data_IF_121189342059
#
_entry.id   IF_121189342059
#
_cell.length_a   1.000
_cell.length_b   1.000
_cell.length_c   1.000
_cell.angle_alpha   90.00
_cell.angle_beta   90.00
_cell.angle_gamma   90.00
#
_symmetry.space_group_name_H-M   'P 1'
#
loop_
_entity.id
_entity.type
_entity.pdbx_description
1 polymer ?
#
# COMPACT_ATOMS: atom_id res chain seq x y z
N UNK A 1 16.44 -14.07 20.26
CA UNK A 1 15.46 -13.90 21.42
C UNK A 1 14.39 -14.75 21.25
N UNK A 2 13.68 -15.50 22.24
CA UNK A 2 12.97 -16.38 22.18
C UNK A 2 11.25 -16.06 22.16
N UNK A 3 10.96 -16.18 20.79
CA UNK A 3 9.59 -15.94 21.09
C UNK A 3 8.66 -17.54 20.70
N UNK A 4 8.45 -18.03 21.47
CA UNK A 4 7.40 -19.15 21.95
C UNK A 4 6.11 -18.58 21.25
N UNK A 5 4.88 -19.08 20.66
CA UNK A 5 4.11 -18.45 20.47
C UNK A 5 3.22 -18.82 21.79
N UNK A 6 3.02 -17.89 22.35
CA UNK A 6 1.12 -17.78 23.36
C UNK A 6 0.38 -17.36 22.41
N UNK A 7 -0.54 -18.58 23.48
CA UNK A 7 -1.60 -18.66 22.38
C UNK A 7 -2.77 -17.40 22.65
N UNK A 8 -2.73 -16.54 21.46
CA UNK A 8 -3.30 -15.02 21.50
C UNK A 8 -2.72 -14.20 21.20
N UNK A 9 -1.04 -14.04 20.90
CA UNK A 9 -0.83 -12.93 19.86
C UNK A 9 -1.15 -13.18 18.67
N UNK A 10 -1.69 -11.61 17.99
CA UNK A 10 -1.53 -11.49 16.65
C UNK A 10 0.14 -11.09 16.08
N UNK A 11 0.62 -12.08 15.28
CA UNK A 11 2.14 -11.69 15.04
C UNK A 11 1.91 -10.55 14.11
N UNK A 12 2.93 -9.96 14.29
CA UNK A 12 3.34 -9.01 13.19
C UNK A 12 3.16 -9.46 11.69
N UNK A 13 2.91 -8.35 10.99
CA UNK A 13 2.63 -8.61 9.55
C UNK A 13 4.30 -8.78 9.48
N UNK A 14 4.61 -9.60 7.95
CA UNK A 14 5.96 -10.05 7.63
C UNK A 14 6.54 -10.92 8.67
N UNK A 15 5.81 -11.83 9.58
CA UNK A 15 6.71 -13.31 10.20
C UNK A 15 5.97 -14.07 9.65
N UNK A 16 6.46 -15.43 9.86
CA UNK A 16 6.57 -16.88 9.32
C UNK A 16 6.20 -17.46 10.72
N UNK A 17 5.30 -18.51 10.84
CA UNK A 17 5.15 -19.59 11.70
C UNK A 17 5.41 -20.71 10.69
N UNK A 18 6.70 -21.54 11.72
CA UNK A 18 6.66 -22.97 10.98
C UNK A 18 6.55 -24.01 11.78
N UNK A 19 5.81 -24.91 11.61
CA UNK A 19 4.96 -25.62 12.11
C UNK A 19 3.90 -25.32 13.29
N UNK A 20 3.38 -24.25 13.40
CA UNK A 20 3.01 -23.56 14.51
C UNK A 20 3.70 -23.19 15.97
N UNK A 21 5.33 -23.68 15.73
CA UNK A 21 5.77 -23.73 16.69
C UNK A 21 6.99 -22.19 17.21
N UNK A 22 7.68 -22.03 15.80
CA UNK A 22 8.81 -21.29 15.51
C UNK A 22 8.21 -20.03 14.99
N UNK A 23 8.47 -18.96 15.08
CA UNK A 23 7.92 -18.00 14.44
C UNK A 23 9.36 -16.98 14.08
N UNK A 24 9.14 -16.19 12.64
CA UNK A 24 10.32 -15.31 12.48
C UNK A 24 10.07 -14.21 11.38
N UNK A 25 10.53 -13.61 10.93
CA UNK A 25 10.22 -12.41 10.04
C UNK A 25 11.09 -13.08 8.63
N UNK A 26 10.24 -12.76 7.59
CA UNK A 26 10.22 -13.69 6.69
C UNK A 26 10.42 -12.36 5.43
N UNK A 27 11.14 -12.49 4.86
CA UNK A 27 11.27 -11.62 2.93
C UNK A 27 10.98 -12.38 1.55
N UNK A 28 10.21 -11.71 1.02
CA UNK A 28 10.34 -12.27 -0.18
C UNK A 28 11.43 -12.09 -1.08
N UNK A 29 12.43 -13.29 -1.93
CA UNK A 29 13.34 -12.81 -2.33
C UNK A 29 13.34 -13.80 -3.81
N UNK A 30 12.89 -12.98 -4.93
CA UNK A 30 12.71 -13.60 -6.31
C UNK A 30 14.21 -14.32 -6.94
N UNK A 31 15.25 -13.43 -5.67
CA UNK A 31 16.93 -13.55 -6.40
C UNK A 31 17.08 -15.52 -5.83
N UNK A 32 16.41 -15.85 -5.05
CA UNK A 32 17.01 -16.96 -4.64
C UNK A 32 15.54 -18.31 -4.97
N UNK A 33 16.38 -19.14 -5.72
CA UNK A 33 15.23 -20.34 -6.04
C UNK A 33 14.37 -20.83 -5.20
N UNK A 34 15.22 -21.73 -3.84
CA UNK A 34 14.45 -21.94 -2.90
C UNK A 34 14.51 -21.27 -1.48
N UNK A 35 13.59 -21.48 -0.88
CA UNK A 35 13.45 -21.10 0.74
C UNK A 35 14.56 -21.44 1.68
N UNK A 36 15.14 -20.13 1.80
CA UNK A 36 16.48 -20.40 2.76
C UNK A 36 15.83 -19.80 4.08
N UNK A 37 16.59 -21.14 5.26
CA UNK A 37 16.29 -20.72 6.88
C UNK A 37 17.59 -20.93 7.59
N UNK A 38 17.80 -20.00 8.62
CA UNK A 38 18.85 -20.55 9.18
C UNK A 38 18.88 -22.10 10.40
N UNK A 39 20.03 -22.65 10.17
CA UNK A 39 20.25 -23.88 11.08
C UNK A 39 19.59 -24.26 12.45
N UNK A 40 19.96 -22.67 13.28
CA UNK A 40 19.09 -22.35 14.52
C UNK A 40 17.74 -22.62 14.50
N UNK A 41 16.98 -22.43 13.86
CA UNK A 41 15.66 -22.45 13.66
C UNK A 41 15.38 -23.93 13.19
N UNK A 42 16.12 -24.67 12.08
CA UNK A 42 15.23 -26.15 12.27
C UNK A 42 15.56 -26.91 13.36
N UNK A 43 16.69 -26.49 14.27
CA UNK A 43 17.11 -27.08 15.60
C UNK A 43 16.08 -26.71 16.09
N UNK A 44 16.24 -26.21 16.59
CA UNK A 44 14.70 -25.83 17.34
C UNK A 44 13.77 -26.38 16.90
N UNK A 45 13.32 -26.39 15.36
CA UNK A 45 12.41 -27.40 15.03
C UNK A 45 12.34 -28.59 15.26
N UNK A 46 12.92 -29.23 14.98
CA UNK A 46 13.76 -30.33 16.04
C UNK A 46 13.48 -30.86 17.49
N UNK A 47 13.80 -30.26 18.31
CA UNK A 47 13.63 -30.04 19.59
C UNK A 47 12.16 -30.35 19.75
N UNK A 48 10.95 -29.02 19.13
CA UNK A 48 9.82 -29.56 19.51
C UNK A 48 8.88 -30.45 18.72
N UNK A 49 9.51 -30.71 17.71
CA UNK A 49 8.64 -31.82 16.45
C UNK A 49 9.82 -32.76 15.67
N UNK A 50 9.99 -34.03 16.39
CA UNK A 50 10.74 -34.73 15.84
C UNK A 50 10.71 -35.30 14.19
N UNK A 51 9.79 -35.22 13.63
CA UNK A 51 9.36 -35.03 12.14
C UNK A 51 9.36 -33.82 11.31
N UNK A 52 10.48 -33.40 10.72
CA UNK A 52 10.68 -31.99 10.19
C UNK A 52 9.81 -32.34 8.70
N UNK A 53 9.14 -32.07 8.52
CA UNK A 53 7.80 -31.31 6.96
C UNK A 53 7.86 -30.17 7.77
N UNK A 54 7.96 -29.11 6.72
CA UNK A 54 7.93 -27.96 7.01
C UNK A 54 6.32 -27.25 6.78
N UNK A 55 5.64 -26.91 7.67
CA UNK A 55 4.90 -26.11 7.16
C UNK A 55 5.03 -24.70 7.52
N UNK A 56 4.59 -23.55 6.34
CA UNK A 56 4.73 -22.09 6.72
C UNK A 56 3.18 -21.74 6.76
N UNK A 57 3.52 -20.88 7.80
CA UNK A 57 2.02 -19.44 7.83
C UNK A 57 2.44 -18.49 7.68
N UNK A 58 2.57 -17.93 6.74
CA UNK A 58 2.77 -16.37 6.33
C UNK A 58 1.98 -15.10 6.50
N UNK A 59 2.26 -14.35 7.49
CA UNK A 59 1.45 -13.56 8.36
C UNK A 59 1.67 -12.03 7.49
N UNK A 60 0.93 -12.00 6.26
CA UNK A 60 0.82 -11.03 5.58
C UNK A 60 0.20 -10.05 6.22
N UNK A 61 0.02 -8.34 5.46
CA UNK A 61 -1.06 -7.32 5.70
C UNK A 61 -2.54 -7.52 5.40
N UNK A 62 -2.44 -8.86 4.25
CA UNK A 62 -3.95 -8.94 4.02
C UNK A 62 -4.55 -10.15 4.33
N UNK A 63 -3.62 -11.15 5.82
CA UNK A 63 -3.89 -12.16 6.00
C UNK A 63 -3.23 -12.76 6.08
N UNK A 64 -3.25 -14.29 6.38
CA UNK A 64 -2.90 -15.87 6.46
C UNK A 64 -2.61 -16.48 5.52
N UNK A 65 -1.31 -16.84 5.08
CA UNK A 65 -1.47 -18.13 3.90
C UNK A 65 -0.34 -18.91 4.36
N UNK A 66 -1.11 -20.14 3.86
CA UNK A 66 -0.53 -21.56 4.58
C UNK A 66 0.00 -21.99 3.17
N UNK A 67 1.00 -22.57 3.32
CA UNK A 67 1.92 -23.34 2.28
C UNK A 67 2.63 -24.38 3.14
N UNK A 68 2.59 -26.36 2.69
CA UNK A 68 2.64 -27.10 3.41
C UNK A 68 4.01 -28.37 2.52
N UNK A 69 4.79 -28.31 3.01
CA UNK A 69 5.52 -29.33 2.40
C UNK A 69 6.66 -28.74 1.73
N UNK A 70 7.01 -27.05 2.20
CA UNK A 70 8.06 -26.28 1.38
C UNK A 70 9.21 -27.20 1.61
N UNK A 71 9.99 -26.73 0.46
CA UNK A 71 11.31 -27.00 0.56
C UNK A 71 12.13 -25.89 1.03
N UNK A 72 13.32 -26.21 1.69
CA UNK A 72 14.53 -24.86 1.88
C UNK A 72 15.86 -25.69 2.07
N UNK A 73 16.79 -24.35 2.36
CA UNK A 73 18.27 -24.52 2.28
C UNK A 73 18.53 -24.34 3.21
N UNK A 74 19.22 -25.38 3.88
CA UNK A 74 19.42 -24.55 5.64
C UNK A 74 20.61 -24.02 5.32
N UNK A 75 20.91 -23.07 6.01
CA UNK A 75 22.46 -22.32 6.22
C UNK A 75 22.92 -21.98 7.52
N UNK A 76 24.27 -21.84 7.74
CA UNK A 76 25.06 -21.71 9.05
C UNK A 76 25.36 -20.05 9.07
N UNK A 77 24.20 -19.59 8.63
CA UNK A 77 24.01 -17.58 8.95
C UNK A 77 23.75 -17.50 10.27
N UNK A 78 23.77 -16.61 11.06
CA UNK A 78 23.63 -16.05 12.56
C UNK A 78 22.45 -15.25 12.23
N UNK A 79 21.94 -14.88 10.85
CA UNK A 79 21.08 -13.56 10.87
C UNK A 79 19.57 -14.25 10.94
N UNK A 80 18.44 -13.81 11.55
CA UNK A 80 17.58 -14.11 11.99
C UNK A 80 16.30 -13.63 10.83
N UNK A 81 16.34 -14.12 9.89
CA UNK A 81 16.28 -14.07 8.61
C UNK A 81 15.30 -15.40 7.65
N UNK A 82 13.90 -15.25 7.26
CA UNK A 82 13.87 -16.05 6.44
C UNK A 82 13.67 -15.70 4.78
N UNK A 83 14.19 -16.33 3.85
CA UNK A 83 14.14 -15.72 2.66
C UNK A 83 13.25 -16.62 2.09
N UNK A 84 12.00 -16.45 1.74
CA UNK A 84 10.66 -16.39 0.73
C UNK A 84 11.29 -16.98 -0.56
N UNK A 85 11.62 -18.23 -1.06
CA UNK A 85 12.53 -18.26 -2.56
C UNK A 85 11.39 -18.32 -3.60
N UNK A 86 11.76 -17.79 -4.97
CA UNK A 86 11.02 -17.81 -6.08
C UNK A 86 10.40 -18.94 -6.21
N UNK A 87 10.42 -20.40 -6.37
CA UNK A 87 9.38 -21.28 -6.79
C UNK A 87 8.15 -21.49 -5.46
N UNK A 88 8.31 -21.16 -4.47
CA UNK A 88 7.54 -20.72 -3.49
C UNK A 88 6.55 -19.36 -3.68
N UNK A 89 6.82 -18.35 -4.06
CA UNK A 89 6.29 -17.47 -4.79
C UNK A 89 5.52 -17.68 -6.11
N UNK A 90 6.12 -18.25 -6.84
CA UNK A 90 5.24 -18.20 -7.89
C UNK A 90 4.29 -19.37 -7.49
N UNK A 91 4.09 -20.28 -6.74
CA UNK A 91 3.45 -21.34 -6.47
C UNK A 91 1.90 -20.72 -5.75
N UNK A 92 2.49 -19.08 -4.94
CA UNK A 92 1.31 -18.45 -4.71
C UNK A 92 0.85 -17.82 -5.31
N UNK A 93 0.87 -17.97 -6.66
CA UNK A 93 0.85 -16.87 -7.95
C UNK A 93 1.30 -15.59 -8.14
N UNK A 94 3.10 -15.08 -7.41
CA UNK A 94 3.16 -14.06 -7.87
C UNK A 94 4.69 -14.38 -8.37
N UNK A 95 4.90 -14.56 -9.53
CA UNK A 95 5.68 -14.82 -10.87
C UNK A 95 6.28 -13.48 -11.36
N UNK A 96 7.61 -12.68 -10.70
CA UNK A 96 7.45 -11.10 -10.77
C UNK A 96 7.86 -11.10 -12.75
N UNK A 97 8.59 -12.18 -12.85
CA UNK A 97 9.41 -12.65 -14.32
C UNK A 97 8.20 -12.66 -15.84
N UNK A 98 7.43 -13.33 -15.36
CA UNK A 98 6.25 -13.58 -15.89
C UNK A 98 5.22 -12.07 -16.09
N UNK A 99 5.48 -11.52 -14.70
CA UNK A 99 4.24 -10.13 -14.53
C UNK A 99 4.75 -9.05 -15.47
N UNK A 100 6.58 -8.98 -15.15
CA UNK A 100 7.36 -7.69 -15.84
C UNK A 100 7.53 -8.53 -16.98
N UNK A 101 7.64 -9.77 -17.59
CA UNK A 101 7.51 -10.14 -19.68
C UNK A 101 5.98 -10.17 -20.08
N UNK A 102 4.56 -9.63 -18.81
CA UNK A 102 3.77 -9.31 -19.70
C UNK A 102 3.63 -7.82 -19.73
N UNK A 103 4.63 -6.82 -19.39
CA UNK A 103 4.15 -5.34 -19.46
C UNK A 103 5.16 -5.15 -20.89
N UNK A 104 5.73 -5.90 -21.64
CA UNK A 104 6.78 -5.85 -22.63
C UNK A 104 5.61 -5.67 -23.69
N UNK A 105 4.58 -6.85 -23.47
CA UNK A 105 3.49 -6.94 -24.58
C UNK A 105 2.44 -5.59 -24.89
N UNK A 106 2.72 -5.03 -24.09
CA UNK A 106 1.31 -3.57 -23.95
C UNK A 106 1.64 -2.80 -24.36
N UNK A 107 1.74 -2.67 -25.89
CA UNK A 107 2.21 -0.57 -26.66
C UNK A 107 2.97 0.04 -25.03
N UNK A 108 4.43 0.26 -25.64
CA UNK A 108 4.71 0.89 -25.08
C UNK A 108 4.11 2.19 -24.16
N UNK A 109 3.73 1.70 -23.25
CA UNK A 109 2.90 2.16 -22.10
C UNK A 109 4.07 3.61 -21.18
N UNK A 110 4.21 4.61 -22.02
CA UNK A 110 5.06 5.39 -21.22
C UNK A 110 4.65 5.42 -19.89
N UNK A 111 5.25 4.95 -18.88
CA UNK A 111 4.50 4.94 -17.91
C UNK A 111 4.88 5.65 -17.22
N UNK A 112 4.49 7.47 -16.72
CA UNK A 112 5.04 7.94 -16.19
C UNK A 112 4.53 8.24 -14.66
N UNK A 113 4.96 7.95 -13.69
CA UNK A 113 4.98 7.83 -12.43
C UNK A 113 4.09 9.23 -12.01
N UNK A 114 4.44 9.92 -12.40
CA UNK A 114 4.05 11.64 -12.31
C UNK A 114 2.70 11.98 -13.43
N UNK A 115 2.16 10.82 -14.13
CA UNK A 115 0.96 11.53 -14.98
C UNK A 115 -0.36 10.82 -13.76
N UNK A 116 -0.85 11.94 -13.24
CA UNK A 116 -1.99 11.71 -12.42
C UNK A 116 -3.02 11.79 -12.96
N UNK A 117 -3.61 10.53 -12.94
CA UNK A 117 -5.29 9.81 -13.35
C UNK A 117 -5.88 11.08 -13.21
N UNK A 118 -5.81 12.01 -12.25
CA UNK A 118 -6.85 13.72 -12.38
C UNK A 118 -6.87 13.95 -13.71
N UNK A 119 -7.87 13.41 -14.75
CA UNK A 119 -8.02 14.71 -15.53
C UNK A 119 -7.82 15.98 -15.21
N UNK A 120 -6.39 16.76 -15.86
CA UNK A 120 -6.04 17.84 -15.57
C UNK A 120 -7.37 18.70 -16.66
N UNK A 121 -7.88 19.51 -16.70
CA UNK A 121 -8.86 20.30 -17.84
C UNK A 121 -7.73 21.61 -17.47
N UNK A 122 -7.80 21.46 -19.22
CA UNK A 122 -7.17 22.62 -19.88
C UNK A 122 -8.28 23.52 -20.33
N UNK A 123 -9.27 23.20 -19.71
CA UNK A 123 -10.08 24.75 -20.37
C UNK A 123 -10.39 25.81 -19.10
N UNK A 124 -10.41 27.08 -19.32
CA UNK A 124 -10.52 28.15 -18.64
C UNK A 124 -12.06 27.72 -17.43
N UNK A 125 -11.43 28.14 -16.11
CA UNK A 125 -12.32 28.14 -15.39
C UNK A 125 -13.95 28.71 -15.89
N UNK A 126 -15.17 27.90 -15.51
CA UNK A 126 -16.34 28.64 -16.08
C UNK A 126 -16.59 29.25 -14.13
N UNK A 127 -16.42 30.38 -14.25
CA UNK A 127 -16.52 31.55 -13.73
C UNK A 127 -17.94 31.79 -13.16
N UNK A 128 -19.23 30.96 -14.07
CA UNK A 128 -20.81 31.03 -13.86
C UNK A 128 -21.22 30.03 -13.00
N UNK A 129 -20.55 28.85 -13.22
CA UNK A 129 -21.33 27.39 -12.73
C UNK A 129 -20.08 27.84 -11.38
N UNK A 130 -19.14 28.53 -10.94
CA UNK A 130 -18.13 28.57 -9.59
C UNK A 130 -19.39 29.40 -9.03
N UNK A 131 -19.70 30.61 -9.50
CA UNK A 131 -20.74 31.33 -8.93
C UNK A 131 -22.20 30.76 -8.47
N UNK A 132 -22.45 29.77 -9.50
CA UNK A 132 -23.80 29.18 -8.81
C UNK A 132 -23.52 27.99 -7.57
N UNK A 133 -22.15 27.33 -7.85
CA UNK A 133 -22.03 26.27 -6.32
C UNK A 133 -21.55 27.06 -5.00
N UNK A 134 -20.92 28.05 -5.53
CA UNK A 134 -20.84 29.20 -4.57
C UNK A 134 -22.33 29.30 -3.34
N UNK A 135 -23.15 29.79 -3.97
CA UNK A 135 -24.24 30.65 -3.37
C UNK A 135 -24.86 29.00 -3.37
N UNK A 136 -24.91 27.81 -4.09
CA UNK A 136 -25.79 26.94 -3.36
C UNK A 136 -25.09 26.60 -1.71
N UNK A 137 -24.16 26.76 -2.02
CA UNK A 137 -22.87 26.61 -0.52
C UNK A 137 -23.22 27.72 0.54
N UNK A 138 -23.25 28.92 0.10
CA UNK A 138 -23.68 29.67 0.77
C UNK A 138 -25.13 29.28 1.39
N UNK A 139 -26.16 28.54 0.84
CA UNK A 139 -27.56 28.59 1.31
C UNK A 139 -27.34 27.15 2.07
N UNK A 140 -26.72 26.42 1.70
CA UNK A 140 -26.46 24.92 2.62
C UNK A 140 -25.84 25.40 4.08
N UNK A 141 -24.49 26.74 4.37
CA UNK A 141 -24.72 27.17 5.21
C UNK A 141 -25.69 27.86 6.09
N UNK A 142 -26.68 28.68 5.42
CA UNK A 142 -27.15 28.70 6.38
C UNK A 142 -28.31 28.18 6.73
N UNK A 143 -28.75 26.73 5.71
CA UNK A 143 -29.76 26.03 6.22
C UNK A 143 -28.63 24.93 7.28
N UNK A 144 -27.70 25.09 7.89
CA UNK A 144 -26.13 24.67 8.52
C UNK A 144 -26.73 25.43 9.50
N UNK A 145 -27.38 26.39 10.21
CA UNK A 145 -27.24 27.38 11.74
C UNK A 145 -26.56 28.41 11.25
N UNK A 146 -25.81 28.82 9.84
CA UNK A 146 -25.37 30.02 10.21
C UNK A 146 -26.33 31.33 9.88
N UNK A 147 -25.80 32.03 10.29
CA UNK A 147 -27.01 33.63 10.93
C UNK A 147 -27.65 34.17 9.31
N UNK A 148 -28.51 33.49 8.89
CA UNK A 148 -29.24 34.15 7.96
C UNK A 148 -29.33 36.17 7.43
N UNK A 149 -29.08 36.83 8.79
CA UNK A 149 -29.03 38.32 8.65
C UNK A 149 -27.64 38.60 7.90
N UNK A 150 -26.48 37.40 8.34
CA UNK A 150 -24.86 37.52 8.00
C UNK A 150 -24.78 37.12 6.43
N UNK A 151 -25.89 36.51 6.07
CA UNK A 151 -25.74 35.79 4.40
C UNK A 151 -25.50 36.82 3.35
N UNK A 152 -25.26 37.86 3.23
CA UNK A 152 -25.48 38.73 2.41
C UNK A 152 -23.90 39.35 2.31
N UNK A 153 -23.15 39.64 4.03
CA UNK A 153 -21.65 39.66 4.24
C UNK A 153 -20.81 38.34 4.01
N UNK A 154 -21.32 36.93 4.16
CA UNK A 154 -20.99 35.67 3.69
C UNK A 154 -20.76 35.97 2.21
N UNK A 155 -21.74 36.18 1.32
CA UNK A 155 -21.36 36.39 0.04
C UNK A 155 -20.14 37.22 -0.73
N UNK A 156 -20.47 38.85 0.06
CA UNK A 156 -19.32 39.32 -0.12
C UNK A 156 -18.41 38.70 -0.21
N UNK A 157 -17.40 38.35 1.21
CA UNK A 157 -16.30 38.17 1.45
C UNK A 157 -16.05 36.66 0.48
N UNK A 158 -17.13 35.80 0.49
CA UNK A 158 -16.50 34.77 -0.74
C UNK A 158 -16.46 34.90 -1.92
N UNK A 159 -17.03 35.74 -2.35
CA UNK A 159 -16.86 36.64 -3.72
C UNK A 159 -15.62 37.87 -4.20
N UNK A 160 -14.99 37.89 -2.72
CA UNK A 160 -13.84 38.59 -3.03
C UNK A 160 -12.95 38.84 -3.68
N UNK A 161 -12.67 37.45 -3.99
CA UNK A 161 -11.19 36.24 -4.40
C UNK A 161 -11.96 35.35 -5.27
N UNK A 162 -10.84 35.58 -6.36
CA UNK A 162 -11.19 34.85 -7.60
C UNK A 162 -10.24 33.39 -7.64
N UNK A 163 -10.58 32.81 -6.00
CA UNK A 163 -9.43 31.42 -5.94
C UNK A 163 -10.30 29.90 -5.95
N UNK A 164 -11.69 30.14 -6.35
CA UNK A 164 -12.49 28.97 -6.44
C UNK A 164 -12.66 28.43 -7.54
N UNK A 165 -12.48 27.15 -7.17
CA UNK A 165 -12.32 26.08 -8.50
C UNK A 165 -12.99 24.95 -7.81
N UNK A 166 -14.05 24.14 -9.17
CA UNK A 166 -14.41 22.77 -9.52
C UNK A 166 -13.57 21.82 -9.50
N UNK A 167 -12.57 21.73 -11.00
CA UNK A 167 -11.91 20.93 -10.73
C UNK A 167 -10.02 21.61 -10.91
N UNK A 168 -9.40 20.78 -10.38
CA UNK A 168 -7.88 21.32 -10.85
C UNK A 168 -7.53 21.30 -12.52
N UNK A 169 -7.35 22.74 -12.75
CA UNK A 169 -6.79 23.07 -13.89
C UNK A 169 -5.52 24.11 -14.19
N UNK A 170 -5.47 24.75 -15.15
CA UNK A 170 -4.84 25.60 -15.88
C UNK A 170 -5.49 27.10 -15.46
N UNK A 171 -4.72 27.33 -13.55
CA UNK A 171 -5.07 28.80 -13.58
C UNK A 171 -3.89 30.18 -14.45
N UNK A 172 -4.24 30.80 -14.08
CA UNK A 172 -3.43 32.05 -14.67
C UNK A 172 -2.19 32.00 -13.54
N UNK A 173 -1.13 32.29 -14.32
CA UNK A 173 -0.04 32.55 -13.16
C UNK A 173 -0.70 33.77 -11.97
N UNK A 174 -0.01 33.57 -11.31
CA UNK A 174 -0.49 34.84 -9.74
C UNK A 174 -0.03 35.92 -9.96
N UNK A 175 -0.50 36.70 -9.72
CA UNK A 175 -0.56 38.55 -10.22
C UNK A 175 0.40 38.75 -8.97
N UNK A 176 1.61 38.52 -8.89
CA UNK A 176 2.41 39.03 -7.49
C UNK A 176 3.53 39.30 -7.88
N UNK A 177 4.27 40.78 -7.71
CA UNK A 177 5.74 40.93 -8.44
C UNK A 177 6.40 40.31 -7.52
N UNK A 178 7.57 39.74 -8.59
CA UNK A 178 8.55 39.24 -8.07
C UNK A 178 9.38 40.46 -6.83
N UNK A 179 9.74 39.66 -5.53
CA UNK A 179 10.69 40.73 -4.26
C UNK A 179 11.61 41.11 -4.93
#
# INVERSE_FOLDING_TARGET
>A
MKRALGDGEDLAPMHVAFNGVVTMPYFPDNGTKYNVIPRRIVEELQQACPDVKLDLELITPAGKVRSRKVTCIITETKEDEFLLGRLTLEALGIDVEGQLSALANKEIVDFDPFESETPMSFDPPDKKQIIAQLCELINEAVANVFPAKRKRELFEVVMRYDIWRIAIGNDPPSKIEPF
#
